data_IF_968581367143
#
_entry.id   IF_968581367143
#
_cell.length_a   1.000
_cell.length_b   1.000
_cell.length_c   1.000
_cell.angle_alpha   90.00
_cell.angle_beta   90.00
_cell.angle_gamma   90.00
#
_symmetry.space_group_name_H-M   'P 1'
#
loop_
_entity.id
_entity.type
_entity.pdbx_description
1 polymer ?
#
# COMPACT_ATOMS: atom_id res chain seq x y z
N UNK A 1 11.11 -4.88 5.10
CA UNK A 1 10.84 -5.77 4.27
C UNK A 1 10.57 -5.36 3.01
N UNK A 2 10.78 -5.97 2.19
CA UNK A 2 10.17 -5.66 0.68
C UNK A 2 9.40 -6.69 0.01
N UNK A 3 8.62 -5.96 -1.11
CA UNK A 3 7.29 -6.73 -1.09
C UNK A 3 7.00 -5.86 -2.79
N UNK A 4 6.88 -6.94 -3.66
CA UNK A 4 6.57 -6.54 -5.61
C UNK A 4 5.35 -7.12 -5.71
N UNK A 5 4.24 -6.21 -6.43
CA UNK A 5 3.47 -6.45 -7.19
C UNK A 5 3.50 -6.58 -8.63
N UNK A 6 4.81 -6.19 -8.69
CA UNK A 6 4.75 -5.62 -10.62
C UNK A 6 4.68 -7.30 -11.31
N UNK A 7 4.69 -8.66 -10.58
CA UNK A 7 4.54 -10.17 -11.32
C UNK A 7 3.58 -9.80 -10.86
N UNK A 8 1.96 -9.14 -10.46
CA UNK A 8 0.71 -9.54 -10.02
C UNK A 8 -0.37 -8.80 -10.72
N UNK A 9 -1.46 -9.98 -11.16
CA UNK A 9 -2.64 -9.39 -11.99
C UNK A 9 -3.99 -9.24 -11.00
N UNK A 10 -4.12 -8.00 -11.14
CA UNK A 10 -5.02 -7.84 -9.70
C UNK A 10 -6.37 -8.27 -10.76
N UNK A 11 -7.47 -8.81 -9.65
CA UNK A 11 -8.45 -8.84 -10.48
C UNK A 11 -9.38 -7.79 -10.63
N UNK A 12 -10.71 -7.79 -11.56
CA UNK A 12 -11.24 -6.55 -11.83
C UNK A 12 -12.18 -6.34 -10.74
N UNK A 13 -12.29 -7.07 -9.72
CA UNK A 13 -13.32 -6.62 -8.35
C UNK A 13 -12.61 -6.28 -7.08
N UNK A 14 -11.20 -5.94 -7.85
CA UNK A 14 -10.08 -5.24 -6.87
C UNK A 14 -9.56 -6.79 -5.40
N UNK A 15 -8.79 -6.43 -4.39
CA UNK A 15 -8.41 -7.46 -3.61
C UNK A 15 -8.13 -5.88 -2.25
N UNK A 16 -8.14 -7.30 -1.32
CA UNK A 16 -7.63 -6.56 0.04
C UNK A 16 -6.20 -7.40 0.15
N UNK A 17 -5.11 -6.22 0.77
CA UNK A 17 -4.08 -6.74 1.41
C UNK A 17 -3.68 -5.97 3.12
N UNK A 18 -3.87 -7.26 3.82
CA UNK A 18 -3.62 -6.79 5.36
C UNK A 18 -2.14 -6.77 5.94
N UNK A 19 -2.02 -5.71 6.40
CA UNK A 19 -0.74 -5.54 6.71
C UNK A 19 -0.66 -5.19 8.13
N UNK A 20 0.30 -5.64 9.43
CA UNK A 20 0.56 -5.82 10.97
C UNK A 20 1.92 -5.71 10.83
N UNK A 21 2.39 -4.35 11.27
CA UNK A 21 4.26 -4.36 11.42
C UNK A 21 3.54 -4.04 12.53
N UNK A 22 4.69 -4.58 14.47
CA UNK A 22 4.28 -4.76 15.44
C UNK A 22 6.13 -3.71 15.82
N UNK A 23 6.95 -3.51 14.88
CA UNK A 23 8.60 -3.17 15.21
C UNK A 23 9.27 -3.12 13.63
N UNK A 24 9.45 -1.98 12.94
CA UNK A 24 10.31 -2.18 11.82
C UNK A 24 9.31 -1.62 10.69
N UNK A 25 9.99 -1.82 8.93
CA UNK A 25 9.03 -1.46 8.04
C UNK A 25 8.81 -2.81 7.27
N UNK A 26 7.76 -2.23 6.17
CA UNK A 26 7.76 -2.69 4.86
C UNK A 26 7.65 -1.61 3.96
N UNK A 27 8.08 -2.08 2.96
CA UNK A 27 8.00 -1.15 1.31
C UNK A 27 7.12 -2.28 0.31
N UNK A 28 6.19 -1.75 -0.05
CA UNK A 28 5.07 -2.05 -1.21
C UNK A 28 5.39 -1.47 -2.39
N UNK A 29 5.90 -2.47 -3.14
CA UNK A 29 6.09 -1.94 -4.42
C UNK A 29 4.91 -2.39 -5.72
N UNK A 30 3.97 -1.18 -5.61
CA UNK A 30 2.33 -1.28 -6.15
C UNK A 30 2.58 -1.05 -8.06
N UNK A 31 1.52 -1.82 -8.81
CA UNK A 31 1.60 -1.22 -9.92
C UNK A 31 1.19 0.34 -10.03
N UNK A 32 1.22 1.16 -10.77
CA UNK A 32 1.06 2.59 -10.75
C UNK A 32 -0.77 3.30 -11.86
N UNK A 33 -0.86 1.67 -12.01
CA UNK A 33 -2.27 1.52 -12.76
C UNK A 33 -3.25 0.72 -11.84
N UNK A 34 -2.78 0.41 -10.20
CA UNK A 34 -4.25 0.05 -9.62
C UNK A 34 -4.24 1.25 -8.94
N UNK A 35 -5.73 1.39 -8.56
CA UNK A 35 -6.02 2.22 -7.53
C UNK A 35 -5.85 2.17 -6.24
N UNK A 36 -4.65 2.16 -5.42
CA UNK A 36 -4.39 2.27 -3.80
C UNK A 36 -5.49 3.12 -3.19
N UNK A 37 -6.42 2.36 -2.00
CA UNK A 37 -6.74 2.78 -1.08
C UNK A 37 -6.36 2.29 0.11
N UNK A 38 -5.67 3.48 0.98
CA UNK A 38 -4.72 3.17 2.36
C UNK A 38 -5.67 3.42 3.24
N UNK A 39 -6.06 2.59 4.14
CA UNK A 39 -6.75 2.14 5.92
C UNK A 39 -5.91 1.45 6.63
N UNK A 40 -4.55 1.76 6.33
CA UNK A 40 -3.46 0.95 7.61
C UNK A 40 -4.08 2.14 8.58
N UNK A 41 -4.11 1.87 9.95
CA UNK A 41 -3.74 2.63 11.09
C UNK A 41 -2.26 2.69 11.66
N UNK A 42 -1.82 3.67 11.90
CA UNK A 42 -0.40 3.67 12.00
C UNK A 42 -0.29 4.64 13.61
N UNK A 43 0.23 4.26 14.23
CA UNK A 43 0.63 4.60 16.17
C UNK A 43 2.51 4.59 16.30
N UNK A 44 2.64 6.16 16.72
CA UNK A 44 4.49 6.35 16.94
C UNK A 44 5.21 6.07 16.24
N UNK A 45 4.93 6.84 15.25
CA UNK A 45 5.65 6.87 13.75
C UNK A 45 5.68 8.23 13.57
N UNK A 46 6.55 9.14 13.17
CA UNK A 46 6.58 10.37 12.23
C UNK A 46 6.45 9.94 11.29
N UNK A 47 4.94 11.05 11.02
CA UNK A 47 4.22 11.25 9.55
C UNK A 47 5.24 12.11 8.58
N UNK A 48 5.55 10.89 7.77
CA UNK A 48 6.32 11.60 6.39
C UNK A 48 5.18 11.31 5.25
N UNK A 49 4.28 11.57 4.71
CA UNK A 49 3.02 11.03 3.57
C UNK A 49 3.73 11.73 2.42
N UNK A 50 4.79 11.35 2.20
CA UNK A 50 5.19 11.40 0.49
C UNK A 50 4.04 10.66 -0.43
N UNK A 51 3.13 11.94 -0.17
CA UNK A 51 2.25 11.45 -1.87
C UNK A 51 2.62 11.55 -2.94
N UNK A 52 2.97 10.36 -3.55
CA UNK A 52 3.62 10.12 -5.04
C UNK A 52 1.94 10.03 -5.38
N UNK A 53 2.22 10.49 -6.62
CA UNK A 53 1.18 10.41 -7.21
C UNK A 53 0.44 9.06 -8.05
N UNK A 54 -0.74 8.95 -7.72
CA UNK A 54 -1.50 7.45 -8.43
C UNK A 54 -2.00 8.34 -9.82
N UNK A 55 -1.66 7.38 -10.63
CA UNK A 55 -2.18 7.81 -11.99
C UNK A 55 -3.16 6.28 -12.43
N UNK A 56 -4.11 6.02 -11.37
CA UNK A 56 -5.29 5.26 -11.96
C UNK A 56 -6.09 5.91 -12.39
N UNK A 57 -6.75 5.53 -13.26
CA UNK A 57 -7.98 5.71 -14.01
C UNK A 57 -9.04 5.13 -13.10
N UNK A 58 -10.23 6.02 -13.16
CA UNK A 58 -11.68 5.48 -12.65
C UNK A 58 -12.06 3.91 -12.78
N UNK A 59 -11.45 3.46 -13.89
CA UNK A 59 -12.18 2.22 -14.14
C UNK A 59 -10.54 1.02 -13.80
N UNK A 60 -9.52 1.37 -12.99
CA UNK A 60 -8.64 0.82 -12.48
C UNK A 60 -8.80 -0.08 -11.29
N UNK A 61 -7.70 -1.44 -11.53
CA UNK A 61 -8.20 -2.51 -10.66
C UNK A 61 -8.00 -1.52 -9.06
N UNK A 62 -9.08 -2.04 -8.04
CA UNK A 62 -9.09 -1.63 -7.02
C UNK A 62 -8.28 -2.48 -5.75
N UNK A 63 -6.74 -1.55 -4.65
CA UNK A 63 -6.33 -2.19 -4.16
C UNK A 63 -6.53 -1.76 -3.01
N UNK A 64 -7.16 -2.25 -2.00
CA UNK A 64 -7.45 -2.21 -0.40
C UNK A 64 -6.08 -2.28 0.53
N UNK A 65 -5.65 -1.55 0.89
CA UNK A 65 -4.63 -1.59 2.03
C UNK A 65 -5.77 -1.82 3.59
N UNK A 66 -5.55 -2.37 4.54
CA UNK A 66 -5.81 -2.77 5.96
C UNK A 66 -4.62 -3.06 6.86
N UNK A 67 -4.82 -2.75 8.42
CA UNK A 67 -4.55 -3.22 9.16
C UNK A 67 -3.97 -2.48 9.81
N UNK A 68 -2.46 -2.57 10.82
CA UNK A 68 -1.85 -1.73 11.41
C UNK A 68 -0.47 -1.71 11.89
N UNK A 69 0.44 -0.53 12.09
CA UNK A 69 1.75 -0.49 11.88
C UNK A 69 1.85 0.23 13.50
N UNK A 70 2.77 -0.38 14.30
CA UNK A 70 3.19 0.28 15.33
C UNK A 70 4.97 0.30 15.69
N UNK A 71 5.43 1.56 16.19
CA UNK A 71 6.93 1.16 16.10
C UNK A 71 7.30 1.11 15.28
N UNK A 72 7.21 1.26 13.65
CA UNK A 72 7.55 0.90 12.25
C UNK A 72 7.20 1.99 11.25
N UNK A 73 7.50 2.08 10.00
CA UNK A 73 6.46 2.03 8.89
C UNK A 73 5.67 1.31 7.79
N UNK A 74 5.38 1.66 7.18
CA UNK A 74 4.59 1.45 5.69
C UNK A 74 4.49 2.09 4.63
N UNK A 75 5.37 1.85 3.77
CA UNK A 75 6.14 3.11 2.35
C UNK A 75 5.50 2.24 1.43
N UNK A 76 5.11 2.98 0.08
CA UNK A 76 4.17 2.63 -0.62
C UNK A 76 4.73 3.32 -1.99
N UNK A 77 5.59 2.31 -2.71
CA UNK A 77 6.25 2.84 -4.09
C UNK A 77 5.60 2.22 -5.42
N UNK A 78 5.05 3.70 -5.81
CA UNK A 78 4.41 2.72 -7.52
C UNK A 78 5.49 2.55 -8.76
N UNK A 79 5.47 1.72 -9.04
CA UNK A 79 6.35 1.29 -10.34
C UNK A 79 5.59 1.02 -11.30
#
# INVERSE_FOLDING_TARGET
MEVYFDQAQLSPEGAEVFVDVSFGAIELYIPRHWNVENNVHASLVGVEEARRFNNASENSPKLTLTGNVSLGGLEINYI
#
